data_IF_803878869574
#
_entry.id   IF_803878869574
#
_cell.length_a   1.000
_cell.length_b   1.000
_cell.length_c   1.000
_cell.angle_alpha   90.00
_cell.angle_beta   90.00
_cell.angle_gamma   90.00
#
_symmetry.space_group_name_H-M   'P 1'
#
loop_
_entity.id
_entity.type
_entity.pdbx_description
1 polymer ?
#
# COMPACT_ATOMS: atom_id res chain seq x y z
N UNK A 1 22.41 1.24 42.41
CA UNK A 1 23.85 0.63 42.11
C UNK A 1 23.68 -0.53 42.67
N UNK A 2 23.04 -0.96 44.68
CA UNK A 2 23.24 -1.82 45.13
C UNK A 2 22.32 -3.08 44.45
N UNK A 3 20.94 -2.21 44.19
CA UNK A 3 19.51 -2.98 43.82
C UNK A 3 20.11 -3.68 42.75
N UNK A 4 20.66 -3.14 41.38
CA UNK A 4 21.06 -3.56 40.23
C UNK A 4 22.43 -4.87 40.35
N UNK A 5 22.86 -4.83 41.52
CA UNK A 5 23.98 -5.62 41.44
C UNK A 5 23.71 -6.98 42.09
N UNK A 6 22.23 -6.69 43.22
CA UNK A 6 21.70 -7.93 43.73
C UNK A 6 20.81 -8.32 42.59
N UNK A 7 19.90 -7.99 42.26
CA UNK A 7 19.58 -8.13 40.39
C UNK A 7 20.24 -8.97 39.90
N UNK A 8 21.19 -8.93 39.10
CA UNK A 8 22.07 -8.99 38.01
C UNK A 8 22.88 -10.26 38.88
N UNK A 9 22.93 -10.33 40.41
CA UNK A 9 23.50 -12.06 40.49
C UNK A 9 22.27 -12.99 40.86
N UNK A 10 21.57 -12.18 41.06
CA UNK A 10 20.02 -13.50 41.69
C UNK A 10 19.68 -14.29 39.76
N UNK A 11 19.92 -12.82 38.84
CA UNK A 11 19.44 -13.37 37.47
C UNK A 11 20.38 -14.14 36.63
N UNK A 12 21.88 -14.00 37.38
CA UNK A 12 23.13 -15.02 36.79
C UNK A 12 22.84 -16.66 37.27
N UNK A 13 22.19 -16.27 38.74
CA UNK A 13 22.27 -17.84 39.29
C UNK A 13 20.74 -18.71 38.67
N UNK A 14 19.90 -17.99 38.46
CA UNK A 14 18.61 -18.24 38.00
C UNK A 14 19.01 -18.61 36.32
N UNK A 15 19.47 -18.44 35.73
CA UNK A 15 19.93 -17.99 34.43
C UNK A 15 20.98 -19.95 34.48
N UNK A 16 22.03 -19.95 35.38
CA UNK A 16 22.79 -21.20 35.13
C UNK A 16 22.08 -21.95 35.44
N UNK A 17 20.76 -21.85 36.76
CA UNK A 17 19.95 -23.13 37.29
C UNK A 17 19.10 -23.38 35.90
N UNK A 18 18.30 -22.81 34.61
CA UNK A 18 17.67 -22.61 33.85
C UNK A 18 18.58 -23.48 32.86
N UNK A 19 19.70 -23.26 32.86
CA UNK A 19 20.22 -23.77 31.42
C UNK A 19 20.84 -25.32 32.33
N UNK A 20 21.39 -25.27 33.68
CA UNK A 20 21.08 -26.84 33.75
C UNK A 20 20.03 -27.67 33.67
N UNK A 21 18.90 -27.37 34.25
CA UNK A 21 17.10 -27.92 33.74
C UNK A 21 17.13 -28.31 32.28
N UNK A 22 17.48 -27.45 31.62
CA UNK A 22 17.09 -27.62 30.01
C UNK A 22 17.70 -28.71 29.26
N UNK A 23 18.71 -29.67 30.10
CA UNK A 23 19.47 -30.59 29.87
C UNK A 23 18.83 -32.01 29.67
N UNK A 24 17.27 -31.82 30.70
CA UNK A 24 16.71 -32.72 31.47
C UNK A 24 15.81 -32.68 29.91
N UNK A 25 15.40 -34.08 29.59
CA UNK A 25 14.20 -34.83 28.70
C UNK A 25 13.20 -34.54 29.05
N UNK A 26 12.87 -34.75 30.50
CA UNK A 26 11.33 -34.22 30.74
C UNK A 26 11.32 -32.18 31.11
N UNK A 27 12.04 -31.41 30.64
CA UNK A 27 12.06 -30.43 30.90
C UNK A 27 11.18 -29.66 30.09
N UNK A 28 10.26 -28.84 30.10
CA UNK A 28 9.63 -27.99 29.21
C UNK A 28 9.96 -26.62 29.47
N UNK A 29 10.46 -26.02 28.24
CA UNK A 29 11.03 -24.49 28.28
C UNK A 29 9.38 -23.76 28.44
N UNK A 30 9.22 -22.76 29.03
CA UNK A 30 8.41 -21.89 29.28
C UNK A 30 8.70 -20.31 28.18
N UNK A 31 7.56 -19.81 27.60
CA UNK A 31 8.20 -18.50 26.78
C UNK A 31 7.21 -17.86 27.33
N UNK A 32 8.78 -17.04 27.86
CA UNK A 32 7.77 -15.38 28.37
C UNK A 32 7.00 -14.42 27.10
N UNK A 33 5.65 -14.83 27.64
CA UNK A 33 4.60 -13.22 27.61
C UNK A 33 5.24 -12.05 27.32
N UNK A 34 5.21 -11.28 26.22
CA UNK A 34 5.00 -9.71 26.35
C UNK A 34 3.78 -9.21 25.05
N UNK A 35 3.77 -7.95 25.41
CA UNK A 35 2.24 -7.45 24.43
C UNK A 35 2.94 -6.64 23.90
N UNK A 36 2.88 -6.66 22.37
CA UNK A 36 2.67 -5.83 21.46
C UNK A 36 1.68 -5.07 20.93
N UNK A 37 1.67 -4.00 21.07
CA UNK A 37 0.75 -2.62 21.00
C UNK A 37 0.59 -2.75 19.63
N UNK A 38 -0.01 -2.75 18.47
CA UNK A 38 0.51 -2.56 17.05
C UNK A 38 -0.77 -1.97 16.50
N UNK A 39 -0.40 -1.12 15.31
CA UNK A 39 -1.55 -0.08 14.76
C UNK A 39 -1.16 -0.04 12.81
N UNK A 40 -2.06 -0.55 12.32
CA UNK A 40 -1.79 -0.89 10.88
C UNK A 40 -2.96 0.01 10.13
N UNK A 41 -2.70 1.57 9.87
CA UNK A 41 -3.93 2.25 9.24
C UNK A 41 -3.11 3.03 7.98
N UNK A 42 -4.40 3.01 7.35
CA UNK A 42 -3.92 4.27 5.97
C UNK A 42 -3.70 5.53 6.24
N UNK A 43 -2.66 6.12 5.38
CA UNK A 43 -2.40 7.70 5.70
C UNK A 43 -3.10 8.15 4.13
N UNK A 44 -3.94 8.95 4.31
CA UNK A 44 -4.98 9.48 2.67
C UNK A 44 -3.78 10.00 2.21
N UNK A 45 -2.86 11.38 3.00
CA UNK A 45 -1.69 12.33 2.13
C UNK A 45 -1.01 11.38 1.28
N UNK A 46 -0.63 10.36 1.68
CA UNK A 46 0.79 10.39 1.21
C UNK A 46 0.29 8.16 0.43
N UNK A 47 -0.98 8.02 0.24
CA UNK A 47 -1.57 7.00 -0.27
C UNK A 47 -0.56 5.54 0.38
N UNK A 48 0.15 5.39 1.84
CA UNK A 48 0.39 4.55 2.51
C UNK A 48 0.27 3.88 3.82
N UNK A 49 0.30 3.20 3.76
CA UNK A 49 0.22 2.20 5.20
C UNK A 49 1.20 2.86 6.49
N UNK A 50 0.82 3.37 7.36
CA UNK A 50 1.34 3.09 8.42
C UNK A 50 1.25 2.03 9.38
N UNK A 51 2.00 1.20 9.79
CA UNK A 51 2.72 0.39 10.19
C UNK A 51 3.20 0.53 11.72
N UNK A 52 3.04 0.46 13.08
CA UNK A 52 3.45 1.44 14.07
C UNK A 52 3.54 -0.04 15.25
N UNK A 53 4.96 -0.52 15.40
CA UNK A 53 4.59 -1.62 17.05
C UNK A 53 5.45 -0.74 17.63
N UNK A 54 4.78 -1.31 19.07
CA UNK A 54 5.28 -1.07 20.66
C UNK A 54 5.12 -2.23 21.51
N UNK A 55 6.42 -1.83 22.02
CA UNK A 55 6.45 -3.15 23.02
C UNK A 55 6.62 -2.53 24.50
N UNK A 56 6.93 -2.84 25.77
CA UNK A 56 7.34 -2.47 26.71
C UNK A 56 8.62 -2.62 27.38
N UNK A 57 8.91 -3.02 26.67
CA UNK A 57 10.69 -3.59 26.28
C UNK A 57 11.52 -2.81 24.89
N UNK A 58 12.63 -2.57 25.11
CA UNK A 58 13.51 -2.34 24.38
C UNK A 58 13.15 -3.61 22.94
N UNK A 59 12.65 -3.37 21.67
CA UNK A 59 12.98 -4.25 20.52
C UNK A 59 14.22 -4.62 20.18
N UNK A 60 15.02 -5.28 19.73
CA UNK A 60 15.78 -6.10 19.51
C UNK A 60 15.84 -6.10 17.75
N UNK A 61 15.29 -6.30 17.40
CA UNK A 61 14.65 -6.82 15.46
C UNK A 61 12.98 -6.79 15.19
N UNK A 62 12.91 -6.53 14.22
CA UNK A 62 11.86 -6.50 13.76
C UNK A 62 11.99 -7.34 12.32
N UNK A 63 11.87 -8.24 11.95
CA UNK A 63 11.34 -9.01 10.35
C UNK A 63 10.16 -8.47 9.99
N UNK A 64 10.00 -8.40 9.06
CA UNK A 64 9.29 -8.32 7.61
C UNK A 64 9.29 -9.08 6.66
N UNK A 65 7.84 -9.72 6.68
CA UNK A 65 7.90 -10.60 5.63
C UNK A 65 6.39 -10.46 5.18
N UNK A 66 6.40 -10.60 3.51
CA UNK A 66 5.37 -10.47 2.77
C UNK A 66 4.92 -11.32 1.42
N UNK A 67 3.78 -11.62 1.30
CA UNK A 67 3.70 -12.69 0.08
C UNK A 67 3.04 -11.59 -0.81
N UNK A 68 2.83 -10.46 -0.93
CA UNK A 68 2.65 -9.23 -2.01
C UNK A 68 3.74 -8.57 -1.90
N UNK A 69 4.15 -8.23 -3.25
CA UNK A 69 5.07 -6.57 -3.76
C UNK A 69 4.66 -5.50 -2.66
N UNK A 70 5.57 -5.22 -2.04
CA UNK A 70 5.36 -3.55 -1.54
C UNK A 70 6.27 -2.96 -1.47
N UNK A 71 6.24 -1.90 -1.27
CA UNK A 71 7.48 -1.01 -0.77
C UNK A 71 7.21 -0.95 0.71
N UNK A 72 8.55 -0.78 1.28
CA UNK A 72 9.07 -0.09 2.51
C UNK A 72 9.63 1.10 2.31
N UNK A 73 9.07 2.40 2.58
CA UNK A 73 9.62 3.43 2.60
C UNK A 73 10.32 3.94 4.06
N UNK A 74 11.31 4.45 3.85
CA UNK A 74 12.30 5.08 5.09
C UNK A 74 11.49 6.55 5.50
N UNK A 75 11.32 6.01 6.84
CA UNK A 75 10.76 6.99 8.15
C UNK A 75 11.89 8.03 8.32
N UNK A 76 11.85 9.30 8.57
CA UNK A 76 12.97 10.02 9.10
C UNK A 76 13.08 9.88 10.67
N UNK A 77 12.00 9.49 11.12
CA UNK A 77 11.88 9.19 13.01
C UNK A 77 12.56 7.69 13.13
N UNK A 78 12.89 7.33 12.36
CA UNK A 78 12.90 5.55 12.65
C UNK A 78 15.05 5.93 12.80
N UNK A 79 15.09 4.87 13.60
CA UNK A 79 16.58 4.87 13.98
C UNK A 79 17.04 3.52 13.66
N UNK A 80 16.02 2.85 13.32
CA UNK A 80 16.49 1.29 12.81
C UNK A 80 17.51 1.36 11.50
N UNK A 81 18.46 0.26 11.55
CA UNK A 81 19.07 -0.42 10.42
C UNK A 81 18.12 -1.02 9.40
N UNK A 82 18.30 -1.25 8.32
CA UNK A 82 16.69 -1.74 7.54
C UNK A 82 18.31 -2.31 6.65
N UNK A 83 17.91 -3.68 6.46
CA UNK A 83 18.47 -4.88 5.86
C UNK A 83 17.45 -5.31 5.05
N UNK A 84 17.58 -5.46 3.89
CA UNK A 84 16.63 -6.07 3.00
C UNK A 84 17.70 -7.91 2.32
N UNK A 85 16.97 -8.89 2.70
CA UNK A 85 17.26 -10.07 2.18
C UNK A 85 16.78 -10.36 0.90
N UNK A 86 17.56 -10.74 0.18
CA UNK A 86 17.15 -11.45 -1.34
C UNK A 86 15.97 -12.64 -1.48
N UNK A 87 14.67 -12.42 -1.99
CA UNK A 87 13.70 -13.11 -1.97
C UNK A 87 14.23 -14.06 -3.23
N UNK A 88 13.68 -15.61 -2.97
CA UNK A 88 13.85 -16.61 -3.90
C UNK A 88 13.37 -16.41 -4.97
N UNK A 89 13.08 -16.95 -6.36
CA UNK A 89 11.64 -16.82 -7.26
C UNK A 89 11.11 -18.09 -7.48
N UNK A 90 11.00 -18.85 -6.16
CA UNK A 90 10.30 -20.12 -6.00
C UNK A 90 8.74 -19.58 -6.11
N UNK A 91 7.93 -20.49 -6.42
CA UNK A 91 6.42 -20.45 -6.32
C UNK A 91 5.89 -20.60 -4.74
N UNK A 92 5.79 -19.73 -4.59
CA UNK A 92 5.30 -19.55 -2.55
C UNK A 92 6.53 -18.69 -1.62
N UNK A 93 7.33 -18.23 -2.68
CA UNK A 93 8.54 -17.37 -2.08
C UNK A 93 8.34 -15.97 -1.59
N UNK A 94 8.53 -15.12 -0.53
CA UNK A 94 8.56 -14.21 0.20
C UNK A 94 8.85 -13.31 -1.08
N UNK A 95 7.73 -11.80 -1.59
CA UNK A 95 8.01 -11.25 -2.33
C UNK A 95 8.90 -10.08 -1.82
N UNK A 96 8.86 -10.17 0.12
CA UNK A 96 9.86 -9.14 0.49
C UNK A 96 10.05 -9.81 2.00
N UNK A 97 11.18 -9.84 2.22
CA UNK A 97 12.09 -9.93 3.65
C UNK A 97 12.96 -8.73 3.79
N UNK A 98 12.44 -7.87 4.91
CA UNK A 98 13.09 -6.99 5.32
C UNK A 98 13.52 -7.02 6.71
N UNK A 99 14.51 -7.11 7.53
CA UNK A 99 15.12 -6.98 8.92
C UNK A 99 15.21 -5.89 9.55
N UNK A 100 14.65 -5.08 10.20
CA UNK A 100 15.11 -3.83 11.14
C UNK A 100 15.70 -3.91 12.18
N UNK A 101 16.70 -3.82 12.69
CA UNK A 101 17.28 -3.56 13.99
C UNK A 101 17.60 -2.38 14.65
N UNK A 102 16.99 -2.62 15.36
CA UNK A 102 16.90 -1.50 16.45
C UNK A 102 18.05 -1.02 17.48
N UNK A 103 19.29 -0.16 17.49
CA UNK A 103 20.03 0.07 17.82
C UNK A 103 20.14 0.61 19.39
N UNK A 104 18.83 1.64 19.60
CA UNK A 104 19.08 1.99 20.65
C UNK A 104 17.78 1.43 21.47
N UNK A 105 17.48 2.06 22.93
CA UNK A 105 16.61 1.56 23.56
C UNK A 105 15.43 1.68 23.06
N UNK A 106 14.97 1.22 22.20
CA UNK A 106 13.37 2.27 21.25
C UNK A 106 12.49 0.62 21.04
N UNK A 107 11.26 1.27 22.25
CA UNK A 107 10.21 0.63 22.48
C UNK A 107 9.19 0.51 21.29
N UNK A 108 9.13 2.11 20.79
CA UNK A 108 8.29 1.96 19.18
C UNK A 108 9.43 1.64 18.14
N UNK A 109 8.56 1.10 16.85
CA UNK A 109 8.55 1.18 15.37
C UNK A 109 7.95 1.74 14.36
N UNK A 110 8.46 2.18 13.49
CA UNK A 110 6.99 2.80 13.23
C UNK A 110 7.98 2.80 11.54
N UNK A 111 7.29 2.04 10.40
CA UNK A 111 7.18 1.79 8.84
C UNK A 111 5.80 1.96 8.63
N UNK A 112 6.33 2.67 6.75
CA UNK A 112 6.23 3.06 6.07
C UNK A 112 5.53 1.85 4.61
N UNK A 113 4.20 1.03 4.54
CA UNK A 113 4.54 0.16 3.74
C UNK A 113 3.33 1.07 2.73
N UNK A 114 3.79 0.79 1.10
CA UNK A 114 3.10 0.91 0.09
C UNK A 114 2.74 -0.28 -0.59
N UNK A 115 1.24 -0.52 -0.67
CA UNK A 115 0.72 -1.08 -1.36
C UNK A 115 0.38 -1.32 -3.02
N UNK A 116 0.25 -1.94 -3.84
CA UNK A 116 -0.36 -1.78 -5.05
C UNK A 116 -1.61 -2.63 -5.18
N UNK A 117 -2.32 -1.66 -5.68
CA UNK A 117 -4.17 -2.08 -6.01
C UNK A 117 -4.39 -3.15 -6.35
N UNK A 118 -5.24 -4.31 -6.24
CA UNK A 118 -5.19 -5.22 -6.97
C UNK A 118 -4.27 -6.67 -6.69
N UNK A 119 -3.28 -6.31 -6.04
CA UNK A 119 -2.18 -7.47 -5.52
C UNK A 119 -2.54 -7.39 -3.99
N UNK A 120 -2.79 -8.79 -3.42
CA UNK A 120 -3.41 -8.72 -1.71
C UNK A 120 -2.90 -9.96 -1.44
N UNK A 121 -3.07 -10.09 0.20
CA UNK A 121 -2.04 -11.06 0.72
C UNK A 121 -2.06 -10.54 2.01
N UNK A 122 -1.26 -11.29 2.79
CA UNK A 122 -0.44 -11.20 4.28
C UNK A 122 0.70 -10.71 4.72
N UNK A 123 0.40 -9.26 5.35
CA UNK A 123 2.10 -8.76 5.69
C UNK A 123 2.08 -9.43 7.29
N UNK A 124 3.41 -10.08 7.53
CA UNK A 124 3.80 -10.98 9.09
C UNK A 124 4.90 -9.95 9.48
N UNK A 125 4.78 -9.24 10.89
CA UNK A 125 5.79 -8.67 11.70
C UNK A 125 6.07 -9.55 12.61
N UNK A 126 7.55 -10.27 12.63
CA UNK A 126 8.36 -11.11 13.79
C UNK A 126 8.61 -9.98 14.87
N UNK A 127 8.19 -9.65 15.90
CA UNK A 127 8.70 -8.72 16.77
C UNK A 127 9.38 -9.46 17.54
N UNK A 128 10.78 -9.48 17.70
CA UNK A 128 11.82 -9.90 18.86
C UNK A 128 12.48 -8.70 19.76
N UNK A 129 12.12 -8.95 21.54
CA UNK A 129 12.09 -8.02 22.30
C UNK A 129 13.73 -8.04 23.01
N UNK A 130 14.47 -7.26 23.91
CA UNK A 130 15.44 -7.40 24.39
C UNK A 130 15.24 -8.16 25.99
N UNK A 131 14.62 -9.48 25.49
CA UNK A 131 14.52 -9.73 26.92
C UNK A 131 15.01 -11.06 27.03
N UNK A 132 15.55 -12.12 28.26
CA UNK A 132 15.92 -13.28 28.47
C UNK A 132 15.07 -13.90 29.04
N UNK A 133 14.48 -15.42 28.67
CA UNK A 133 14.98 -15.91 27.23
C UNK A 133 14.01 -15.15 25.88
N UNK A 134 15.03 -15.38 24.77
CA UNK A 134 14.57 -14.28 23.49
C UNK A 134 13.32 -15.28 22.99
N UNK A 135 12.39 -14.37 22.81
CA UNK A 135 11.16 -14.68 22.82
C UNK A 135 10.76 -13.81 20.99
N UNK A 136 9.99 -14.39 20.06
CA UNK A 136 9.36 -13.46 19.20
C UNK A 136 8.01 -13.58 18.94
N UNK A 137 7.10 -12.80 18.65
CA UNK A 137 5.94 -12.51 18.76
C UNK A 137 5.81 -12.59 16.74
N UNK A 138 4.88 -13.28 16.48
CA UNK A 138 4.58 -12.78 14.64
C UNK A 138 2.84 -11.97 15.38
N UNK A 139 3.22 -10.84 14.28
CA UNK A 139 1.73 -10.07 13.89
C UNK A 139 1.51 -10.54 12.62
N UNK A 140 0.39 -10.46 12.65
CA UNK A 140 -0.33 -10.85 11.03
C UNK A 140 -1.64 -9.58 10.24
N UNK A 141 -0.96 -8.99 9.45
CA UNK A 141 -1.69 -7.69 8.93
C UNK A 141 -2.55 -8.19 7.18
N UNK A 142 -3.19 -7.85 6.55
CA UNK A 142 -3.95 -7.98 5.77
C UNK A 142 -4.15 -6.92 5.03
N UNK A 143 -3.02 -7.09 3.92
CA UNK A 143 -3.25 -5.92 2.48
C UNK A 143 -4.27 -6.48 1.44
N UNK A 144 -5.56 -5.77 1.55
CA UNK A 144 -7.06 -6.21 1.35
C UNK A 144 -6.66 -5.72 -0.80
N UNK A 145 -7.42 -6.04 -1.67
CA UNK A 145 -7.46 -6.13 -3.11
C UNK A 145 -7.65 -4.70 -2.73
N UNK A 146 -8.23 -3.87 -2.48
CA UNK A 146 -8.68 -2.77 -2.86
C UNK A 146 -8.14 -1.92 -1.41
N UNK A 147 -6.72 -2.09 -1.66
CA UNK A 147 -5.98 -1.73 0.05
C UNK A 147 -6.02 0.13 -0.03
N UNK A 148 -6.22 0.99 -1.09
CA UNK A 148 -6.26 2.29 -1.21
C UNK A 148 -7.49 3.14 -1.15
N UNK A 149 -9.02 2.34 -0.56
CA UNK A 149 -9.88 2.96 -0.40
C UNK A 149 -10.06 2.99 0.79
N UNK A 150 -10.57 4.81 1.43
CA UNK A 150 -11.23 4.47 2.54
C UNK A 150 -12.32 5.19 2.79
N UNK A 151 -13.23 4.39 4.06
CA UNK A 151 -14.41 4.88 3.98
C UNK A 151 -15.44 5.89 3.97
N UNK A 152 -16.42 6.75 3.28
CA UNK A 152 -16.76 7.85 3.35
C UNK A 152 -17.91 8.00 3.79
N UNK A 153 -18.42 9.01 3.65
CA UNK A 153 -20.31 9.29 4.41
C UNK A 153 -21.48 9.20 3.15
N UNK A 154 -20.44 9.82 1.97
CA UNK A 154 -21.04 10.38 0.68
C UNK A 154 -20.43 10.30 -0.52
N UNK A 155 -21.04 9.96 -1.71
CA UNK A 155 -20.26 10.05 -2.97
C UNK A 155 -21.01 11.61 -3.93
N UNK A 156 -20.14 11.57 -5.01
CA UNK A 156 -20.65 12.43 -6.15
C UNK A 156 -21.29 11.49 -6.97
N UNK A 157 -22.56 11.63 -7.54
CA UNK A 157 -23.52 10.83 -8.39
C UNK A 157 -23.54 11.05 -9.56
N UNK A 158 -23.14 12.65 -9.95
CA UNK A 158 -22.58 12.84 -11.57
C UNK A 158 -21.39 12.64 -11.78
N UNK A 159 -20.75 12.17 -11.31
CA UNK A 159 -19.48 11.23 -12.10
C UNK A 159 -19.89 9.86 -13.11
N UNK A 160 -19.27 9.86 -14.02
CA UNK A 160 -19.63 8.51 -15.06
C UNK A 160 -19.24 7.38 -14.02
N UNK A 161 -20.12 6.43 -13.48
CA UNK A 161 -20.20 5.38 -12.86
C UNK A 161 -19.82 4.39 -14.03
N UNK A 162 -19.07 3.51 -13.79
CA UNK A 162 -19.06 1.85 -14.34
C UNK A 162 -19.81 1.04 -13.15
N UNK A 163 -21.18 0.37 -13.29
CA UNK A 163 -21.43 -0.80 -12.89
C UNK A 163 -21.22 -1.89 -13.08
N UNK A 164 -20.90 -2.78 -12.19
CA UNK A 164 -20.79 -4.19 -11.87
C UNK A 164 -21.85 -4.88 -10.80
N UNK A 165 -22.28 -5.45 -11.73
CA UNK A 165 -24.13 -6.57 -10.81
C UNK A 165 -23.43 -7.81 -10.84
N UNK A 166 -23.54 -8.62 -9.43
CA UNK A 166 -23.72 -10.28 -9.38
C UNK A 166 -24.66 -10.49 -8.50
N UNK A 167 -24.94 -11.43 -9.72
CA UNK A 167 -26.85 -12.48 -8.83
C UNK A 167 -25.95 -13.50 -8.55
N UNK A 168 -26.71 -14.49 -7.79
CA UNK A 168 -26.35 -15.60 -7.24
C UNK A 168 -27.11 -16.18 -6.26
N UNK A 169 -26.50 -17.69 -5.57
CA UNK A 169 -27.40 -18.35 -4.48
C UNK A 169 -26.00 -17.93 -3.49
N UNK A 170 -25.93 -16.63 -2.62
CA UNK A 170 -25.32 -16.49 -1.52
C UNK A 170 -26.15 -15.63 -0.85
N UNK A 171 -26.01 -16.30 0.48
CA UNK A 171 -26.64 -15.59 1.86
C UNK A 171 -25.61 -13.87 1.75
N UNK A 172 -26.20 -13.04 2.68
CA UNK A 172 -25.92 -11.98 2.87
C UNK A 172 -24.49 -12.16 3.43
N UNK A 173 -24.54 -12.93 4.91
CA UNK A 173 -22.97 -12.89 5.56
C UNK A 173 -21.99 -13.47 4.41
N UNK A 174 -22.18 -14.54 3.45
CA UNK A 174 -21.72 -14.45 2.27
C UNK A 174 -21.22 -13.29 1.63
N UNK A 175 -21.57 -12.69 1.07
CA UNK A 175 -21.37 -11.34 0.13
C UNK A 175 -20.67 -10.72 1.28
N UNK A 176 -21.16 -10.30 1.97
CA UNK A 176 -20.42 -9.35 3.59
C UNK A 176 -19.09 -10.04 4.07
N UNK A 177 -18.80 -10.87 4.19
CA UNK A 177 -17.41 -11.86 4.33
C UNK A 177 -16.51 -11.29 3.15
N UNK A 178 -17.10 -11.65 1.79
CA UNK A 178 -16.47 -11.28 0.62
C UNK A 178 -15.68 -9.55 0.24
N UNK A 179 -16.83 -9.03 0.55
CA UNK A 179 -17.30 -7.10 0.75
C UNK A 179 -15.92 -6.95 1.94
N UNK A 180 -15.81 -7.54 3.18
CA UNK A 180 -14.89 -7.43 4.68
C UNK A 180 -13.03 -7.48 3.96
N UNK A 181 -13.56 -8.99 2.81
CA UNK A 181 -11.93 -9.56 2.27
C UNK A 181 -11.67 -8.59 1.34
N UNK A 182 -12.37 -7.88 0.60
CA UNK A 182 -12.26 -6.73 -0.62
C UNK A 182 -11.89 -5.60 -0.02
N UNK A 183 -12.44 -4.53 0.65
CA UNK A 183 -12.33 -3.10 1.50
C UNK A 183 -11.85 -3.28 2.79
N UNK A 184 -11.18 -2.40 2.81
CA UNK A 184 -10.64 -2.30 4.31
C UNK A 184 -12.01 -1.26 5.08
N UNK A 185 -11.79 -1.23 6.41
CA UNK A 185 -12.98 -0.17 6.81
C UNK A 185 -14.11 -0.96 7.13
N UNK A 186 -14.41 -1.97 6.31
CA UNK A 186 -15.84 -2.55 6.60
C UNK A 186 -15.78 -3.56 8.17
N UNK A 187 -16.74 -3.31 9.09
CA UNK A 187 -16.83 -4.27 10.00
C UNK A 187 -17.03 -6.04 9.75
N UNK A 188 -16.31 -6.66 10.57
CA UNK A 188 -16.70 -7.83 10.51
C UNK A 188 -17.64 -8.56 10.58
N UNK A 189 -18.40 -8.01 11.43
CA UNK A 189 -19.75 -8.93 11.61
C UNK A 189 -20.35 -8.31 10.81
N UNK A 190 -21.19 -8.91 10.44
CA UNK A 190 -22.44 -9.19 9.37
C UNK A 190 -23.75 -7.33 9.96
N UNK A 191 -23.92 -6.44 9.46
CA UNK A 191 -24.82 -5.61 9.98
C UNK A 191 -26.00 -6.21 9.83
N UNK A 192 -27.55 -5.59 10.75
CA UNK A 192 -28.71 -5.78 11.09
C UNK A 192 -28.88 -5.25 9.93
N UNK A 193 -30.09 -6.07 9.02
CA UNK A 193 -30.56 -5.54 7.81
C UNK A 193 -30.71 -6.36 6.71
N UNK A 194 -31.45 -6.35 5.62
CA UNK A 194 -31.51 -7.40 4.52
C UNK A 194 -30.42 -6.99 3.12
N UNK A 195 -30.03 -5.84 3.18
CA UNK A 195 -29.19 -4.41 2.53
C UNK A 195 -28.68 -3.70 3.37
N UNK A 196 -27.31 -4.02 2.50
CA UNK A 196 -26.64 -2.51 2.98
C UNK A 196 -26.32 -2.07 1.85
N UNK A 197 -25.65 -0.50 2.33
CA UNK A 197 -24.35 0.55 1.06
C UNK A 197 -23.06 0.65 1.97
N UNK A 198 -22.21 1.02 1.01
CA UNK A 198 -21.15 1.53 1.90
C UNK A 198 -20.35 1.98 0.44
N UNK A 199 -19.65 3.68 0.89
CA UNK A 199 -19.28 4.50 0.18
C UNK A 199 -17.63 4.48 0.29
N UNK A 200 -17.05 4.37 -0.48
CA UNK A 200 -15.17 4.49 -0.49
C UNK A 200 -14.69 5.49 -1.40
N UNK A 201 -13.43 6.02 -0.75
CA UNK A 201 -13.23 6.81 -1.69
C UNK A 201 -11.71 6.57 -2.27
N UNK A 202 -11.12 6.25 -2.84
CA UNK A 202 -9.40 5.96 -3.23
C UNK A 202 -8.85 7.34 -3.36
N UNK A 203 -7.40 6.77 -2.10
CA UNK A 203 -6.51 8.09 -1.36
C UNK A 203 -5.97 8.48 -2.32
N UNK A 204 -5.53 8.02 -3.88
CA UNK A 204 -4.55 8.29 -4.24
C UNK A 204 -5.11 9.36 -5.36
N UNK A 205 -6.17 8.45 -6.54
CA UNK A 205 -7.14 9.40 -7.13
C UNK A 205 -8.08 10.02 -7.01
N UNK A 206 -8.45 9.41 -5.71
CA UNK A 206 -9.83 10.49 -5.67
C UNK A 206 -11.06 9.89 -6.04
N UNK A 207 -10.96 8.90 -7.04
CA UNK A 207 -12.05 8.06 -7.62
C UNK A 207 -13.06 7.20 -6.25
N UNK A 208 -13.98 7.17 -7.00
CA UNK A 208 -14.80 6.86 -5.43
C UNK A 208 -15.51 5.37 -6.31
N UNK A 209 -16.25 4.71 -4.91
CA UNK A 209 -16.60 3.35 -4.69
C UNK A 209 -18.30 3.47 -4.05
N UNK A 210 -18.97 2.95 -5.11
CA UNK A 210 -20.58 2.64 -3.97
C UNK A 210 -20.52 1.13 -3.94
N UNK A 211 -21.01 0.51 -3.11
CA UNK A 211 -21.05 -0.76 -3.14
C UNK A 211 -21.83 -1.45 -2.22
N UNK A 212 -23.01 -1.74 -2.76
CA UNK A 212 -24.66 -1.73 -2.22
C UNK A 212 -25.18 -3.19 -2.48
N UNK A 213 -25.20 -4.05 -1.47
CA UNK A 213 -25.50 -5.65 -1.57
C UNK A 213 -26.59 -5.75 -1.01
N UNK A 214 -27.25 -7.06 -0.76
CA UNK A 214 -28.52 -8.02 -0.05
C UNK A 214 -27.90 -9.46 -0.52
N UNK A 215 -28.74 -10.12 0.12
CA UNK A 215 -29.23 -11.77 -0.39
C UNK A 215 -29.17 -11.89 -2.09
N UNK A 216 -28.25 -12.69 -2.18
CA UNK A 216 -28.17 -12.73 -3.89
C UNK A 216 -27.74 -11.97 -4.57
N UNK A 217 -27.70 -10.66 -4.27
CA UNK A 217 -26.88 -9.68 -5.38
C UNK A 217 -26.38 -8.21 -4.98
N UNK A 218 -25.67 -7.98 -5.67
CA UNK A 218 -24.25 -7.17 -5.35
C UNK A 218 -24.10 -6.46 -6.29
N UNK A 219 -24.36 -5.03 -6.30
CA UNK A 219 -24.11 -4.10 -6.93
C UNK A 219 -22.79 -2.82 -6.98
N UNK A 220 -21.73 -3.03 -7.23
CA UNK A 220 -20.25 -2.07 -7.02
C UNK A 220 -20.12 -1.08 -8.06
N UNK A 221 -20.52 0.26 -7.95
CA UNK A 221 -20.64 1.07 -8.80
C UNK A 221 -19.16 1.96 -8.86
N UNK A 222 -17.98 2.05 -9.74
CA UNK A 222 -17.21 3.10 -9.52
C UNK A 222 -16.79 4.50 -10.55
N UNK A 223 -16.67 5.39 -10.63
CA UNK A 223 -16.11 6.19 -11.46
C UNK A 223 -14.46 6.24 -11.96
N UNK A 224 -13.61 4.46 -11.57
CA UNK A 224 -12.53 3.92 -11.86
C UNK A 224 -13.03 2.51 -12.44
N UNK A 225 -12.83 2.07 -13.75
CA UNK A 225 -12.76 0.99 -14.12
C UNK A 225 -12.00 -0.06 -13.64
N UNK A 226 -10.74 0.07 -13.19
CA UNK A 226 -9.95 -1.00 -12.41
C UNK A 226 -10.41 -1.22 -11.24
N UNK A 227 -11.11 -0.65 -10.62
CA UNK A 227 -11.44 -1.05 -9.58
C UNK A 227 -12.89 -1.72 -9.30
N UNK A 228 -13.12 -1.92 -10.55
CA UNK A 228 -14.00 -3.06 -10.81
C UNK A 228 -13.76 -3.85 -11.46
N UNK A 229 -12.93 -3.97 -12.35
CA UNK A 229 -11.79 -5.38 -13.11
C UNK A 229 -11.52 -6.06 -11.48
N UNK A 230 -10.77 -5.32 -10.67
CA UNK A 230 -10.14 -6.19 -9.28
C UNK A 230 -11.41 -6.61 -8.74
N UNK A 231 -12.62 -5.87 -8.30
CA UNK A 231 -13.89 -6.63 -7.76
C UNK A 231 -14.29 -7.56 -8.47
N UNK A 232 -14.41 -7.71 -10.00
CA UNK A 232 -14.94 -8.24 -10.47
C UNK A 232 -13.94 -9.94 -10.30
N UNK A 233 -13.00 -9.93 -10.56
CA UNK A 233 -11.84 -10.83 -10.13
C UNK A 233 -11.48 -11.90 -8.91
N UNK A 234 -11.82 -10.80 -8.02
CA UNK A 234 -11.74 -11.25 -6.45
C UNK A 234 -13.15 -11.50 -5.80
N UNK A 235 -13.96 -11.81 -6.51
CA UNK A 235 -15.20 -11.93 -6.07
C UNK A 235 -15.30 -12.91 -6.56
N UNK A 236 -14.90 -13.59 -8.20
CA UNK A 236 -15.08 -14.56 -8.80
C UNK A 236 -14.37 -15.65 -8.45
N UNK A 237 -13.49 -15.34 -7.52
CA UNK A 237 -12.11 -16.30 -7.22
C UNK A 237 -13.09 -16.58 -5.93
N UNK A 238 -13.77 -15.52 -4.56
CA UNK A 238 -14.58 -16.41 -3.54
C UNK A 238 -15.43 -16.90 -3.59
N UNK A 239 -15.96 -16.89 -4.61
CA UNK A 239 -17.26 -17.39 -5.17
C UNK A 239 -16.97 -18.61 -5.36
N UNK A 240 -15.76 -18.87 -6.12
CA UNK A 240 -15.67 -20.27 -6.74
C UNK A 240 -14.76 -21.08 -5.78
N UNK A 241 -14.38 -20.44 -4.93
CA UNK A 241 -13.51 -20.73 -3.57
C UNK A 241 -14.81 -21.86 -2.79
N UNK A 242 -16.00 -20.90 -2.66
CA UNK A 242 -17.03 -21.54 -1.93
C UNK A 242 -17.62 -22.33 -3.04
N UNK A 243 -17.67 -22.80 -4.35
CA UNK A 243 -18.44 -23.44 -4.79
C UNK A 243 -19.97 -22.76 -5.01
N UNK A 244 -20.08 -21.68 -5.17
CA UNK A 244 -21.27 -20.92 -5.75
C UNK A 244 -21.14 -20.10 -6.97
N UNK A 245 -21.93 -20.70 -8.21
CA UNK A 245 -22.14 -20.03 -9.30
C UNK A 245 -22.56 -18.67 -9.07
N UNK A 246 -21.81 -18.31 -9.49
CA UNK A 246 -22.48 -15.95 -9.97
C UNK A 246 -22.45 -15.86 -11.46
N UNK A 247 -23.90 -15.32 -11.90
CA UNK A 247 -23.92 -14.21 -12.57
C UNK A 247 -23.17 -12.82 -12.78
N UNK A 248 -22.76 -12.56 -13.51
CA UNK A 248 -21.30 -11.29 -12.77
C UNK A 248 -21.94 -10.43 -14.67
N UNK A 249 -23.07 -9.61 -14.37
CA UNK A 249 -22.94 -8.37 -15.23
C UNK A 249 -22.28 -6.92 -15.16
N UNK A 250 -21.61 -6.28 -16.30
CA UNK A 250 -21.57 -5.10 -16.01
C UNK A 250 -21.74 -4.45 -17.10
N UNK A 251 -21.36 -3.01 -16.91
CA UNK A 251 -21.89 -1.64 -17.64
C UNK A 251 -20.81 -0.57 -17.75
N UNK A 252 -20.23 -0.19 -18.43
CA UNK A 252 -19.04 0.45 -18.76
C UNK A 252 -19.22 1.85 -19.07
N UNK A 253 -18.82 2.87 -18.89
CA UNK A 253 -19.43 4.07 -19.39
C UNK A 253 -17.87 4.17 -19.99
N UNK A 254 -17.76 4.97 -21.41
CA UNK A 254 -16.81 5.29 -22.27
C UNK A 254 -16.01 6.50 -21.34
N UNK A 255 -16.91 7.01 -20.95
CA UNK A 255 -16.51 8.46 -20.31
C UNK A 255 -15.93 8.56 -19.13
N UNK A 256 -15.77 7.26 -18.21
CA UNK A 256 -14.84 6.97 -17.33
C UNK A 256 -13.81 6.52 -17.22
N UNK A 257 -13.11 6.36 -18.34
CA UNK A 257 -11.75 6.51 -18.71
C UNK A 257 -11.24 7.40 -18.90
N UNK A 258 -12.21 8.55 -19.72
CA UNK A 258 -11.58 9.69 -20.00
C UNK A 258 -11.27 10.64 -18.30
N UNK A 259 -12.45 10.48 -17.51
CA UNK A 259 -12.59 10.85 -16.69
C UNK A 259 -11.07 10.85 -15.58
N UNK A 260 -10.69 9.62 -15.19
CA UNK A 260 -9.74 9.12 -14.53
C UNK A 260 -8.28 9.50 -14.96
N UNK A 261 -8.22 9.44 -16.86
CA UNK A 261 -7.04 9.74 -17.31
C UNK A 261 -6.93 11.72 -17.15
N UNK A 262 -7.97 12.12 -16.77
CA UNK A 262 -7.99 13.98 -16.60
C UNK A 262 -7.56 13.86 -14.76
N UNK A 263 -7.71 12.97 -14.03
CA UNK A 263 -7.55 12.78 -12.66
C UNK A 263 -5.73 13.10 -12.61
N UNK A 264 -5.31 11.30 -13.79
CA UNK A 264 -3.82 11.24 -13.39
C UNK A 264 -2.87 12.39 -14.00
N UNK A 265 -3.40 13.00 -15.17
CA UNK A 265 -2.56 13.93 -15.90
C UNK A 265 -2.18 15.01 -15.15
N UNK A 266 -2.91 15.75 -14.39
CA UNK A 266 -2.00 16.95 -13.41
C UNK A 266 -0.66 16.39 -12.46
N UNK A 267 -1.53 15.31 -11.55
CA UNK A 267 -0.13 14.24 -10.84
C UNK A 267 0.96 13.92 -11.95
N UNK A 268 0.57 13.76 -13.06
CA UNK A 268 2.09 13.10 -13.83
C UNK A 268 2.98 14.45 -14.21
N UNK A 269 2.28 15.79 -15.01
CA UNK A 269 3.13 16.53 -15.48
C UNK A 269 3.25 17.51 -14.41
N UNK A 270 2.71 17.44 -13.13
CA UNK A 270 3.64 17.82 -11.51
C UNK A 270 5.35 16.98 -11.34
N UNK A 271 5.01 15.90 -11.66
CA UNK A 271 6.22 14.86 -11.25
C UNK A 271 7.28 15.06 -12.38
N UNK A 272 7.12 15.46 -13.77
CA UNK A 272 8.02 15.89 -14.70
C UNK A 272 8.66 16.89 -14.41
N UNK A 273 7.61 18.30 -13.94
CA UNK A 273 8.26 19.44 -14.00
C UNK A 273 9.13 19.82 -12.79
N UNK A 274 8.51 18.84 -11.84
CA UNK A 274 9.67 18.89 -10.86
C UNK A 274 11.27 18.32 -11.37
N UNK A 275 11.05 17.13 -11.74
CA UNK A 275 12.40 16.34 -12.70
C UNK A 275 13.47 17.28 -13.40
N UNK A 276 12.39 18.49 -14.30
CA UNK A 276 13.11 19.63 -15.23
C UNK A 276 13.22 20.99 -14.44
N UNK A 277 12.44 21.01 -13.00
CA UNK A 277 13.24 22.20 -12.36
C UNK A 277 14.31 21.87 -11.74
N UNK A 278 14.51 20.43 -10.93
CA UNK A 278 15.79 19.94 -10.17
C UNK A 278 16.95 19.75 -10.81
N UNK A 279 16.60 19.67 -12.47
CA UNK A 279 18.17 19.34 -13.57
C UNK A 279 18.50 20.87 -12.94
N UNK A 280 17.84 22.07 -13.28
CA UNK A 280 18.25 23.48 -13.15
C UNK A 280 18.84 23.66 -12.10
N UNK A 281 18.69 23.28 -11.05
CA UNK A 281 19.04 23.76 -9.37
C UNK A 281 20.66 23.58 -9.41
N UNK A 282 21.40 22.84 -9.92
CA UNK A 282 22.77 22.89 -9.35
C UNK A 282 23.34 24.09 -10.75
N UNK A 283 22.77 24.31 -11.64
CA UNK A 283 23.01 24.74 -12.72
C UNK A 283 23.17 26.63 -12.22
N UNK A 284 21.94 26.46 -11.64
CA UNK A 284 21.35 27.85 -10.93
C UNK A 284 22.08 28.13 -9.92
N UNK A 285 22.78 27.18 -8.60
CA UNK A 285 23.56 27.13 -7.88
C UNK A 285 24.73 27.60 -8.10
N UNK A 286 25.46 26.97 -9.20
CA UNK A 286 26.60 28.07 -9.33
C UNK A 286 27.03 29.00 -10.02
N UNK A 287 25.79 29.75 -10.98
CA UNK A 287 25.58 30.50 -11.11
C UNK A 287 25.62 31.67 -10.14
N UNK A 288 24.66 31.41 -8.95
CA UNK A 288 24.30 32.46 -7.68
C UNK A 288 25.93 32.56 -7.38
N UNK A 289 26.64 31.34 -7.28
CA UNK A 289 27.97 31.51 -6.33
C UNK A 289 28.93 32.27 -7.13
N UNK A 290 28.76 32.15 -8.35
CA UNK A 290 29.98 33.06 -9.15
C UNK A 290 29.25 34.49 -9.69
N UNK A 291 28.45 35.05 -9.23
CA UNK A 291 27.91 36.23 -9.70
C UNK A 291 27.52 36.73 -8.26
N UNK A 292 27.24 36.43 -6.80
CA UNK A 292 27.14 36.61 -5.82
C UNK A 292 25.60 37.48 -5.61
N UNK A 293 25.12 37.42 -6.54
CA UNK A 293 23.31 37.82 -6.30
C UNK A 293 22.55 37.16 -7.44
N UNK A 294 21.09 37.10 -7.43
CA UNK A 294 20.23 36.44 -8.32
C UNK A 294 19.32 37.48 -9.20
N UNK A 295 19.84 38.88 -8.98
CA UNK A 295 19.07 39.98 -9.74
C UNK A 295 19.03 39.39 -10.93
N UNK A 296 20.02 38.82 -11.77
CA UNK A 296 20.26 38.70 -13.25
C UNK A 296 19.36 37.75 -13.73
N UNK A 297 18.56 36.65 -12.83
CA UNK A 297 17.89 35.82 -12.93
C UNK A 297 16.56 35.85 -13.10
N UNK A 298 15.91 35.34 -13.83
CA UNK A 298 14.35 35.32 -14.09
C UNK A 298 13.53 35.12 -12.80
N UNK A 299 12.52 35.96 -12.52
CA UNK A 299 11.92 35.08 -11.24
C UNK A 299 11.32 33.90 -11.07
N UNK A 300 10.74 33.58 -11.94
CA UNK A 300 10.83 31.40 -12.25
C UNK A 300 11.88 30.53 -11.68
N UNK A 301 13.25 31.58 -12.24
CA UNK A 301 14.44 30.95 -11.75
C UNK A 301 14.93 31.25 -9.98
N UNK A 302 14.93 32.25 -10.09
CA UNK A 302 14.81 32.65 -8.27
C UNK A 302 13.71 31.70 -7.35
N UNK A 303 12.71 31.48 -7.73
CA UNK A 303 11.94 30.44 -6.97
C UNK A 303 12.32 29.35 -6.58
N UNK A 304 12.89 28.51 -8.08
CA UNK A 304 13.77 27.21 -8.02
C UNK A 304 14.54 27.44 -7.30
N UNK A 305 15.48 28.27 -6.94
CA UNK A 305 16.25 28.55 -5.74
C UNK A 305 15.95 28.50 -4.45
N UNK A 306 15.03 29.71 -3.88
CA UNK A 306 14.14 29.71 -3.51
C UNK A 306 13.72 28.26 -2.58
N UNK A 307 12.89 27.86 -3.64
CA UNK A 307 12.32 25.98 -3.11
C UNK A 307 13.28 24.63 -3.48
N UNK A 308 14.78 25.34 -3.63
CA UNK A 308 15.40 24.44 -4.04
C UNK A 308 15.52 22.75 -3.04
N UNK A 309 15.97 23.26 -2.03
CA UNK A 309 15.77 21.96 -0.84
C UNK A 309 14.60 20.99 -0.72
N UNK A 310 13.65 21.49 -0.63
CA UNK A 310 12.14 20.70 -1.07
C UNK A 310 12.07 20.10 -2.34
N UNK A 311 12.37 20.94 -3.43
CA UNK A 311 12.69 20.06 -4.66
C UNK A 311 13.25 19.12 -4.81
N UNK A 312 14.30 18.91 -4.06
CA UNK A 312 15.40 17.92 -4.01
C UNK A 312 14.74 16.86 -3.25
N UNK A 313 14.39 17.13 -1.93
CA UNK A 313 14.18 16.06 -1.40
C UNK A 313 12.73 15.71 -1.77
N UNK A 314 11.64 16.28 -2.87
CA UNK A 314 10.69 15.41 -3.32
C UNK A 314 10.67 14.97 -4.56
N UNK A 315 11.84 15.26 -5.07
CA UNK A 315 12.64 14.03 -6.50
C UNK A 315 13.20 12.95 -5.84
N UNK A 316 13.50 12.97 -4.77
CA UNK A 316 14.35 11.51 -3.82
C UNK A 316 13.19 10.61 -3.63
N UNK A 317 11.86 10.95 -3.80
CA UNK A 317 10.53 10.05 -4.14
C UNK A 317 9.62 10.24 -5.22
N UNK A 318 10.16 10.74 -6.31
CA UNK A 318 9.60 11.28 -7.76
C UNK A 318 9.33 10.12 -8.66
N UNK A 319 10.88 9.01 -8.80
CA UNK A 319 11.05 8.04 -9.65
C UNK A 319 9.53 6.77 -9.29
N UNK A 320 9.33 6.77 -7.72
CA UNK A 320 8.71 5.41 -7.26
C UNK A 320 7.33 6.07 -7.56
N UNK A 321 7.15 7.41 -7.67
CA UNK A 321 5.69 7.92 -7.55
C UNK A 321 5.63 8.09 -9.31
N UNK A 322 6.51 8.12 -10.05
CA UNK A 322 6.03 8.37 -11.70
C UNK A 322 5.48 6.50 -11.76
N UNK A 323 6.88 5.70 -11.54
CA UNK A 323 6.70 4.12 -11.91
C UNK A 323 5.58 4.01 -11.31
N UNK A 324 4.53 4.02 -10.14
CA UNK A 324 3.17 3.86 -9.42
C UNK A 324 2.25 4.47 -10.83
N UNK A 325 2.60 5.86 -11.42
CA UNK A 325 1.23 6.30 -11.90
C UNK A 325 1.55 5.81 -13.58
N UNK A 326 2.50 5.10 -13.94
CA UNK A 326 2.71 4.02 -15.33
C UNK A 326 1.85 2.70 -14.96
N UNK A 327 2.34 2.48 -13.87
CA UNK A 327 1.51 1.43 -13.65
C UNK A 327 0.03 1.22 -13.37
N UNK A 328 -0.44 2.57 -13.02
CA UNK A 328 -1.77 2.48 -12.80
C UNK A 328 -2.99 3.29 -14.19
N UNK A 329 -2.11 3.66 -14.80
CA UNK A 329 -2.33 4.16 -16.27
C UNK A 329 -2.09 2.52 -17.31
N UNK A 330 -1.51 1.38 -17.16
CA UNK A 330 -1.11 0.39 -17.46
C UNK A 330 -2.22 0.03 -17.47
N UNK A 331 -2.36 -0.29 -16.00
CA UNK A 331 -3.55 -1.33 -15.76
C UNK A 331 -5.01 -0.94 -16.31
N UNK A 332 -5.57 0.47 -16.01
CA UNK A 332 -6.50 1.28 -16.64
C UNK A 332 -6.70 0.57 -18.01
N UNK A 333 -5.75 1.06 -18.80
CA UNK A 333 -5.66 0.60 -20.39
C UNK A 333 -6.02 -1.46 -20.67
N UNK A 334 -5.10 -2.16 -19.57
CA UNK A 334 -5.42 -3.57 -19.83
C UNK A 334 -6.70 -3.60 -19.48
N UNK A 335 -7.21 -3.19 -18.43
CA UNK A 335 -8.87 -3.38 -17.75
C UNK A 335 -10.08 -2.96 -18.75
N UNK A 336 -9.39 -1.70 -19.31
CA UNK A 336 -10.40 -1.23 -20.65
C UNK A 336 -11.02 -2.05 -21.65
N UNK A 337 -9.77 -2.52 -22.18
CA UNK A 337 -9.64 -3.48 -23.72
C UNK A 337 -10.28 -5.53 -23.10
N UNK A 338 -10.06 -5.54 -21.36
CA UNK A 338 -10.78 -6.63 -21.07
C UNK A 338 -11.74 -6.29 -21.02
N UNK A 339 -12.79 -5.61 -20.66
CA UNK A 339 -14.24 -5.63 -20.57
C UNK A 339 -14.59 -5.69 -22.05
N UNK A 340 -13.86 -5.24 -22.97
CA UNK A 340 -14.01 -5.42 -24.46
C UNK A 340 -14.01 -6.80 -25.30
N UNK A 341 -13.44 -7.43 -24.02
CA UNK A 341 -12.93 -8.95 -24.59
C UNK A 341 -11.68 -9.27 -25.56
N UNK A 342 -10.83 -7.83 -25.41
CA UNK A 342 -9.44 -7.84 -26.06
C UNK A 342 -8.55 -7.68 -25.25
N UNK A 343 -7.16 -8.45 -25.46
CA UNK A 343 -6.05 -8.36 -24.73
C UNK A 343 -4.94 -7.60 -25.74
N UNK A 344 -4.98 -6.45 -24.74
CA UNK A 344 -3.64 -5.56 -25.79
C UNK A 344 -2.15 -5.38 -24.78
N UNK A 345 -1.76 -6.33 -24.15
CA UNK A 345 -0.56 -6.77 -23.54
C UNK A 345 0.47 -6.56 -24.35
N UNK A 346 0.35 -6.83 -25.84
CA UNK A 346 1.34 -6.55 -26.33
C UNK A 346 1.82 -4.98 -27.19
N UNK A 347 0.76 -4.12 -26.52
CA UNK A 347 0.95 -2.75 -27.38
C UNK A 347 1.62 -1.79 -25.96
N UNK A 348 1.55 -2.13 -24.76
CA UNK A 348 1.88 -2.01 -23.22
C UNK A 348 3.41 -1.13 -23.64
N UNK A 349 4.59 -1.51 -24.28
CA UNK A 349 5.36 -0.87 -25.08
C UNK A 349 5.63 0.34 -24.86
N UNK A 350 4.09 0.49 -26.36
CA UNK A 350 3.98 1.63 -26.94
C UNK A 350 3.13 2.67 -26.16
N UNK A 351 2.30 2.28 -25.03
CA UNK A 351 2.12 2.96 -24.07
C UNK A 351 2.98 3.70 -23.44
N UNK A 352 3.71 3.27 -23.12
CA UNK A 352 5.16 3.39 -22.52
C UNK A 352 5.85 4.61 -22.88
N UNK A 353 6.38 4.18 -24.12
CA UNK A 353 6.54 5.46 -24.88
C UNK A 353 5.95 6.57 -25.15
N UNK A 354 4.93 7.11 -25.22
CA UNK A 354 3.37 7.81 -25.29
C UNK A 354 3.73 8.75 -23.98
N UNK A 355 3.80 8.13 -23.12
CA UNK A 355 3.61 8.75 -21.83
C UNK A 355 5.29 9.05 -21.06
N UNK A 356 6.03 8.91 -22.01
CA UNK A 356 7.50 9.54 -21.67
C UNK A 356 7.14 10.95 -22.21
N UNK A 357 6.53 11.05 -23.79
CA UNK A 357 6.50 12.46 -24.44
C UNK A 357 4.99 13.20 -23.70
N UNK A 358 4.77 12.99 -22.83
CA UNK A 358 3.09 13.53 -22.28
C UNK A 358 2.22 14.28 -22.66
N UNK A 359 1.79 13.77 -24.29
CA UNK A 359 1.02 14.73 -24.23
C UNK A 359 -0.17 14.00 -24.01
N UNK A 360 -1.11 14.93 -23.30
CA UNK A 360 -2.63 14.59 -22.96
C UNK A 360 -3.56 13.81 -23.66
N UNK A 361 -3.85 14.82 -25.46
CA UNK A 361 -4.66 14.34 -26.02
C UNK A 361 -3.68 13.08 -27.02
N UNK A 362 -2.73 12.96 -27.01
CA UNK A 362 -2.05 11.59 -27.96
C UNK A 362 -2.45 10.66 -26.57
N UNK A 363 -2.12 10.77 -25.34
CA UNK A 363 -2.35 9.56 -24.68
C UNK A 363 -4.09 9.69 -24.91
N UNK A 364 -4.90 10.35 -24.62
CA UNK A 364 -6.24 9.82 -24.97
C UNK A 364 -6.92 9.02 -26.37
N UNK A 365 -6.17 9.92 -27.02
CA UNK A 365 -6.72 9.33 -28.31
C UNK A 365 -5.78 8.12 -28.57
N UNK A 366 -4.42 7.59 -27.65
CA UNK A 366 -3.98 6.24 -27.92
C UNK A 366 -4.91 5.24 -27.05
N UNK A 367 -5.62 5.51 -26.07
CA UNK A 367 -7.02 4.77 -25.30
C UNK A 367 -8.09 4.64 -25.97
N UNK A 368 -8.48 5.52 -27.41
CA UNK A 368 -9.62 5.09 -27.91
C UNK A 368 -9.12 4.87 -29.76
N UNK A 369 -7.89 4.73 -30.03
CA UNK A 369 -7.93 4.55 -31.27
C UNK A 369 -7.33 2.78 -31.53
N UNK A 370 -6.52 2.13 -30.18
CA UNK A 370 -6.20 1.02 -29.30
C UNK A 370 -7.00 -0.25 -30.13
#
# INVERSE_FOLDING_TARGET
RNELEHLQMKVLQEREKYQQSSQSSTAVSSVPAFSVNDKFTLNKDDASYSLILEVQTAIDNVLVQSDVPIDLLDVDKNSAVVSFSSCDSEPNSNFLLATYRCQANTTRLELKVRSIEGQYGTLQAYVTPRIQPKTCQVHQYQIKPLSLHQRTHSIDHDRPMNTLMLKGQFSFAEIHSWVVFCLPEVPEKTPAGESITFYFQNTFLGTQLESTYRKGEGCFKSDNISTISILKDVLSKEATKRKINLNISYDINEESVRHTLKLIHPKLEYQQLLAKKVHLIDALRELQVHEGNVDFLLPKYRSILEEADQLLEEYKRQPAHLERLYGMITDLFIDKFKFKGTNVKTKVPLLLEILDGCDQDGLIAFFEAA
#
